data_IF_798267286694
#
_entry.id   IF_798267286694
#
_cell.length_a   1.000
_cell.length_b   1.000
_cell.length_c   1.000
_cell.angle_alpha   90.00
_cell.angle_beta   90.00
_cell.angle_gamma   90.00
#
_symmetry.space_group_name_H-M   'P 1'
#
loop_
_entity.id
_entity.type
_entity.pdbx_description
1 polymer ?
#
# COMPACT_ATOMS: atom_id res chain seq x y z
N UNK A 1 -16.59 -1.21 -14.01
CA UNK A 1 -16.30 -0.58 -13.25
C UNK A 1 -15.23 -1.44 -13.07
N UNK A 2 -15.61 -2.42 -11.68
CA UNK A 2 -14.43 -3.22 -11.36
C UNK A 2 -13.15 -3.98 -12.01
N UNK A 3 -13.35 -4.02 -13.33
CA UNK A 3 -12.40 -4.60 -14.55
C UNK A 3 -10.89 -3.91 -14.57
N UNK A 4 -11.39 -2.62 -14.42
CA UNK A 4 -10.46 -1.31 -14.88
C UNK A 4 -9.70 -0.87 -13.58
N UNK A 5 -10.42 -0.89 -12.21
CA UNK A 5 -9.48 -0.76 -11.05
C UNK A 5 -8.56 -2.16 -11.01
N UNK A 6 -8.97 -3.15 -11.33
CA UNK A 6 -7.75 -4.30 -10.94
C UNK A 6 -6.83 -4.52 -11.80
N UNK A 7 -7.02 -4.09 -13.23
CA UNK A 7 -6.04 -3.93 -14.31
C UNK A 7 -5.03 -2.93 -14.01
N UNK A 8 -5.51 -1.78 -13.74
CA UNK A 8 -4.14 -0.48 -13.17
C UNK A 8 -3.49 -1.06 -11.67
N UNK A 9 -4.32 -1.81 -10.64
CA UNK A 9 -3.57 -2.23 -9.57
C UNK A 9 -2.60 -3.15 -10.02
N UNK A 10 -2.84 -4.22 -11.14
CA UNK A 10 -1.86 -5.14 -11.50
C UNK A 10 -0.72 -4.64 -12.46
N UNK A 11 -0.78 -3.39 -13.21
CA UNK A 11 -0.06 -2.92 -13.95
C UNK A 11 1.22 -1.59 -12.56
N UNK A 12 0.38 -1.38 -11.58
CA UNK A 12 1.06 -0.83 -10.78
C UNK A 12 1.75 -1.34 -9.54
N UNK A 13 1.96 -2.44 -9.87
CA UNK A 13 3.04 -3.96 -8.62
C UNK A 13 4.21 -4.46 -9.67
N UNK A 14 5.10 -4.94 -8.35
CA UNK A 14 6.15 -4.87 -9.04
C UNK A 14 6.30 -6.51 -10.11
N UNK A 15 7.00 -6.53 -10.77
CA UNK A 15 7.64 -8.03 -11.57
C UNK A 15 7.45 -8.99 -10.28
N UNK A 16 8.54 -9.59 -9.66
CA UNK A 16 8.34 -10.03 -8.63
C UNK A 16 7.33 -10.01 -7.73
N UNK A 17 6.66 -9.51 -7.30
CA UNK A 17 5.05 -9.71 -6.44
C UNK A 17 4.45 -9.75 -7.44
N UNK A 18 4.04 -9.67 -9.21
CA UNK A 18 3.22 -10.74 -9.74
C UNK A 18 3.71 -12.39 -10.10
N UNK A 19 4.82 -12.75 -9.75
CA UNK A 19 6.09 -13.67 -10.16
C UNK A 19 5.34 -14.49 -9.01
N UNK A 20 5.46 -13.90 -7.81
CA UNK A 20 5.25 -14.52 -6.51
C UNK A 20 3.97 -15.19 -6.65
N UNK A 21 3.12 -13.88 -7.11
CA UNK A 21 1.12 -14.51 -7.00
C UNK A 21 1.13 -15.79 -7.77
N UNK A 22 1.81 -16.04 -8.79
CA UNK A 22 1.51 -17.19 -9.72
C UNK A 22 2.44 -18.43 -9.41
N UNK A 23 3.66 -18.23 -8.02
CA UNK A 23 3.97 -19.30 -7.80
C UNK A 23 3.04 -19.61 -6.99
N UNK A 24 2.41 -18.86 -5.86
CA UNK A 24 1.74 -19.41 -4.59
C UNK A 24 0.80 -20.28 -5.31
N UNK A 25 -0.36 -19.78 -6.56
CA UNK A 25 -1.48 -20.28 -7.17
C UNK A 25 -0.82 -21.54 -7.80
N UNK A 26 0.19 -21.93 -7.98
CA UNK A 26 0.86 -23.45 -8.28
C UNK A 26 0.85 -24.48 -7.43
N UNK A 27 1.40 -23.77 -6.16
CA UNK A 27 1.32 -24.46 -4.82
C UNK A 27 2.84 -25.02 -4.50
N UNK A 28 3.90 -24.57 -5.52
CA UNK A 28 5.02 -24.77 -5.60
C UNK A 28 5.94 -24.08 -4.07
N UNK A 29 4.90 -23.16 -3.47
CA UNK A 29 5.80 -22.53 -2.22
C UNK A 29 5.15 -23.49 -0.44
N UNK A 30 4.06 -24.62 -0.62
CA UNK A 30 3.83 -25.34 0.63
C UNK A 30 4.70 -25.83 1.39
N UNK A 31 6.38 -25.79 1.04
CA UNK A 31 7.25 -26.59 1.48
C UNK A 31 8.19 -25.16 1.93
N UNK A 32 8.03 -24.02 1.85
CA UNK A 32 9.07 -22.66 2.00
C UNK A 32 8.69 -22.38 3.18
N UNK A 33 9.45 -22.00 4.29
CA UNK A 33 8.88 -20.93 5.10
C UNK A 33 8.41 -19.68 5.16
N UNK A 34 7.34 -19.25 5.36
CA UNK A 34 6.67 -18.13 4.23
C UNK A 34 7.82 -16.58 5.08
N UNK A 35 8.26 -16.93 6.11
CA UNK A 35 9.37 -15.71 6.36
C UNK A 35 10.15 -15.50 5.58
N UNK A 36 11.07 -16.54 5.29
CA UNK A 36 12.19 -16.90 4.78
C UNK A 36 11.64 -16.21 3.00
N UNK A 37 11.15 -17.08 2.46
CA UNK A 37 10.57 -16.59 1.35
C UNK A 37 10.26 -14.92 1.15
N UNK A 38 9.73 -14.52 2.10
CA UNK A 38 9.32 -12.93 2.42
C UNK A 38 10.82 -11.90 3.02
N UNK A 39 11.53 -12.39 3.46
CA UNK A 39 13.00 -11.89 3.61
C UNK A 39 13.53 -12.10 1.95
N UNK A 40 13.73 -12.96 1.88
CA UNK A 40 14.69 -13.03 0.11
C UNK A 40 13.82 -12.08 -0.78
N UNK A 41 12.55 -11.72 -0.89
CA UNK A 41 11.73 -11.10 -2.12
C UNK A 41 12.18 -9.64 -1.88
N UNK A 42 12.65 -9.05 -0.32
CA UNK A 42 12.21 -7.83 0.14
C UNK A 42 14.08 -7.29 -0.18
N UNK A 43 14.86 -8.59 0.05
CA UNK A 43 16.40 -8.59 -0.60
C UNK A 43 16.48 -8.09 -1.92
N UNK A 44 15.84 -9.15 -2.93
CA UNK A 44 15.90 -8.96 -4.30
C UNK A 44 15.36 -7.92 -4.44
N UNK A 45 14.10 -6.97 -4.07
CA UNK A 45 13.62 -5.43 -4.40
C UNK A 45 15.05 -4.71 -3.89
N UNK A 46 15.79 -4.77 -3.09
CA UNK A 46 16.78 -4.06 -2.59
C UNK A 46 18.02 -4.15 -3.27
N UNK A 47 18.29 -5.18 -4.17
CA UNK A 47 19.51 -5.40 -5.15
C UNK A 47 18.74 -4.62 -6.33
N UNK A 48 17.72 -4.90 -6.53
CA UNK A 48 17.40 -4.60 -7.91
C UNK A 48 17.05 -2.95 -7.76
N UNK A 49 16.61 -2.18 -6.80
CA UNK A 49 16.79 -0.91 -6.44
C UNK A 49 18.06 -0.45 -6.43
N UNK A 50 19.29 -1.04 -5.97
CA UNK A 50 20.50 -0.92 -6.09
C UNK A 50 21.10 -0.63 -7.30
N UNK A 51 20.92 -1.79 -7.72
CA UNK A 51 20.93 -2.02 -9.32
C UNK A 51 20.75 -0.85 -10.37
N UNK A 52 19.42 -0.38 -10.48
CA UNK A 52 18.60 0.81 -11.15
C UNK A 52 19.26 1.61 -10.67
N UNK A 53 20.09 2.20 -9.56
CA UNK A 53 20.63 3.25 -8.98
C UNK A 53 21.82 3.25 -9.80
N UNK A 54 22.72 2.31 -9.60
CA UNK A 54 24.22 2.10 -10.71
C UNK A 54 24.10 2.48 -11.89
N UNK A 55 22.87 1.88 -12.84
CA UNK A 55 22.88 1.83 -14.12
C UNK A 55 22.19 3.15 -14.58
N UNK A 56 21.84 4.36 -13.72
CA UNK A 56 20.93 5.54 -14.19
C UNK A 56 19.67 4.96 -14.72
N UNK A 57 18.85 3.61 -14.44
CA UNK A 57 17.59 3.07 -15.28
C UNK A 57 16.69 3.77 -13.85
N UNK A 58 15.70 3.98 -14.22
CA UNK A 58 14.28 4.92 -13.57
C UNK A 58 13.33 4.01 -13.90
N UNK A 59 13.30 2.56 -12.62
CA UNK A 59 12.53 1.96 -12.24
C UNK A 59 12.35 2.10 -10.69
N UNK A 60 11.26 2.54 -10.59
CA UNK A 60 9.59 1.88 -11.03
C UNK A 60 8.74 3.08 -12.18
N UNK A 61 7.83 2.27 -13.10
CA UNK A 61 7.35 2.55 -14.29
C UNK A 61 6.50 3.87 -14.07
N UNK A 62 6.15 3.89 -12.98
CA UNK A 62 5.58 5.45 -13.28
C UNK A 62 5.76 6.35 -11.84
N UNK A 63 6.24 6.97 -11.18
CA UNK A 63 6.27 7.80 -10.01
C UNK A 63 4.70 8.29 -10.12
N UNK A 64 4.40 8.28 -8.92
CA UNK A 64 3.17 9.60 -8.53
C UNK A 64 3.52 11.15 -8.35
N UNK A 65 2.46 12.34 -9.36
CA UNK A 65 2.71 13.04 -9.06
C UNK A 65 2.79 13.91 -7.92
N UNK A 66 2.11 13.52 -6.60
CA UNK A 66 1.80 13.82 -5.30
C UNK A 66 2.10 12.97 -4.33
N UNK A 67 2.72 13.42 -3.42
CA UNK A 67 3.30 12.98 -2.47
C UNK A 67 2.70 13.33 -0.94
N UNK A 68 1.89 12.79 -0.07
CA UNK A 68 1.43 13.92 1.37
C UNK A 68 1.76 12.62 2.29
N UNK A 69 1.79 13.01 3.38
CA UNK A 69 1.50 12.44 4.53
C UNK A 69 0.01 12.56 5.14
N UNK A 70 -0.78 11.53 5.53
CA UNK A 70 -2.09 11.46 6.27
C UNK A 70 -2.05 11.70 7.62
N UNK A 71 -3.06 12.49 8.67
CA UNK A 71 -2.65 12.72 9.72
C UNK A 71 -3.41 12.02 10.21
N UNK A 72 -4.75 11.23 9.82
CA UNK A 72 -5.79 10.45 10.43
C UNK A 72 -6.05 9.18 9.52
N UNK A 73 -6.24 8.18 9.75
CA UNK A 73 -6.87 6.95 9.21
C UNK A 73 -8.09 6.56 9.59
N UNK A 74 -8.92 5.73 9.01
CA UNK A 74 -9.76 4.79 9.57
C UNK A 74 -10.12 3.50 7.99
N UNK A 75 -11.03 2.68 8.60
CA UNK A 75 -11.58 1.92 7.54
C UNK A 75 -12.23 1.77 6.48
N UNK A 76 -12.83 2.98 6.21
CA UNK A 76 -13.76 3.72 5.04
C UNK A 76 -12.90 5.14 4.43
N UNK A 77 -11.45 5.44 5.46
CA UNK A 77 -11.03 7.08 4.75
C UNK A 77 -9.93 7.22 5.75
N UNK A 78 -9.16 8.38 5.17
CA UNK A 78 -8.02 9.01 5.31
C UNK A 78 -8.33 10.27 5.94
N UNK A 79 -7.52 11.27 6.20
CA UNK A 79 -7.14 12.67 5.79
C UNK A 79 -6.10 12.92 5.80
N UNK A 80 -6.11 14.58 5.40
CA UNK A 80 -4.77 15.12 5.64
C UNK A 80 -4.57 16.44 6.16
N UNK A 81 -4.23 16.64 7.10
CA UNK A 81 -3.64 18.29 7.46
C UNK A 81 -3.94 19.24 6.81
N UNK A 82 -3.23 19.61 5.47
CA UNK A 82 -3.07 20.20 4.27
C UNK A 82 -4.51 20.06 3.35
N UNK A 83 -4.95 21.61 2.74
CA UNK A 83 -5.69 21.49 1.74
C UNK A 83 -4.97 20.86 0.40
N UNK A 84 -4.68 19.61 -0.01
CA UNK A 84 -4.74 19.08 -0.91
C UNK A 84 -5.07 18.34 -2.11
N UNK A 85 -6.56 18.10 -2.12
CA UNK A 85 -7.59 17.33 -2.56
C UNK A 85 -8.54 18.24 -3.31
N UNK A 86 -9.00 18.06 -4.47
CA UNK A 86 -10.17 18.34 -5.00
C UNK A 86 -11.18 17.90 -5.00
N UNK A 87 -12.21 18.76 -4.26
CA UNK A 87 -13.94 17.48 -3.90
C UNK A 87 -14.18 17.34 -5.30
N UNK A 88 -14.99 15.73 -4.79
CA UNK A 88 -15.55 15.18 -5.79
C UNK A 88 -14.66 14.36 -6.91
N UNK A 89 -13.19 14.81 -7.03
CA UNK A 89 -12.52 13.64 -7.69
C UNK A 89 -12.02 12.20 -6.89
N UNK A 90 -11.77 11.92 -8.22
CA UNK A 90 -11.03 10.11 -7.70
C UNK A 90 -10.07 10.05 -8.16
N UNK A 91 -9.20 9.87 -6.95
CA UNK A 91 -7.45 9.74 -7.13
C UNK A 91 -7.26 7.84 -6.78
N UNK A 92 -6.04 7.77 -7.42
CA UNK A 92 -5.38 6.59 -7.31
C UNK A 92 -3.87 6.83 -6.55
N UNK A 93 -4.07 5.64 -5.26
CA UNK A 93 -3.14 5.87 -4.32
C UNK A 93 -1.86 4.65 -4.39
N UNK A 94 -0.71 4.85 -3.64
CA UNK A 94 -0.28 3.73 -3.29
C UNK A 94 0.25 4.00 -1.99
N UNK A 95 -0.56 3.82 -0.62
CA UNK A 95 -0.27 4.10 0.10
C UNK A 95 1.45 3.53 0.61
N UNK A 96 2.25 3.44 1.58
CA UNK A 96 2.90 3.29 1.90
C UNK A 96 3.05 3.17 3.91
N UNK A 97 2.39 2.40 4.31
CA UNK A 97 2.74 1.91 6.04
C UNK A 97 4.07 1.77 6.59
N UNK A 98 3.77 2.47 7.28
CA UNK A 98 5.61 2.32 8.16
C UNK A 98 5.87 1.30 9.02
N UNK A 99 5.52 0.35 8.16
CA UNK A 99 5.74 -1.64 9.17
C UNK A 99 7.62 -2.00 8.66
N UNK A 100 7.73 -2.80 9.46
CA UNK A 100 8.68 -3.10 9.38
C UNK A 100 9.64 -3.88 7.90
N UNK A 101 8.69 -4.47 7.06
CA UNK A 101 8.67 -4.74 5.54
C UNK A 101 8.00 -4.09 4.98
N UNK A 102 8.20 -2.73 4.13
CA UNK A 102 7.51 -1.98 3.25
C UNK A 102 6.61 -2.31 2.46
N UNK A 103 5.50 -2.07 2.72
CA UNK A 103 4.71 -2.66 1.68
C UNK A 103 3.61 -1.04 1.15
N UNK A 104 3.32 -1.21 -0.12
CA UNK A 104 2.42 -0.43 -0.53
C UNK A 104 1.22 -1.24 -0.66
N UNK A 105 -0.01 -0.42 -0.58
CA UNK A 105 -1.29 -0.87 -0.11
C UNK A 105 -1.83 0.21 -1.38
N UNK A 106 -2.26 -0.58 -2.63
CA UNK A 106 -3.01 -0.07 -3.72
C UNK A 106 -4.71 0.07 -3.78
N UNK A 107 -5.23 1.80 -3.67
CA UNK A 107 -6.37 2.36 -3.61
C UNK A 107 -6.52 3.12 -4.34
N UNK A 108 -8.03 3.25 -4.47
CA UNK A 108 -8.72 4.60 -5.07
C UNK A 108 -9.47 4.90 -4.01
N UNK A 109 -9.54 6.73 -3.70
CA UNK A 109 -10.48 7.53 -2.93
C UNK A 109 -10.64 8.27 -3.58
N UNK A 110 -12.36 8.67 -3.24
CA UNK A 110 -12.90 10.16 -3.29
C UNK A 110 -12.62 11.05 -2.30
N UNK A 111 -11.98 12.21 -2.81
CA UNK A 111 -12.32 13.23 -2.05
C UNK A 111 -13.63 14.06 -1.53
N UNK A 112 -14.14 13.74 -0.25
CA UNK A 112 -15.15 14.62 0.17
C UNK A 112 -15.28 15.90 0.44
N UNK A 113 -13.76 16.39 0.56
CA UNK A 113 -13.47 17.79 0.91
C UNK A 113 -11.81 18.18 0.53
N UNK A 114 -11.55 19.30 0.58
CA UNK A 114 -9.77 19.03 0.82
C UNK A 114 -9.24 17.89 1.11
N UNK A 115 -9.42 17.68 2.30
CA UNK A 115 -8.58 16.91 3.39
C UNK A 115 -9.13 16.08 3.76
N UNK A 116 -9.86 15.31 2.97
CA UNK A 116 -11.18 14.24 3.61
C UNK A 116 -11.17 13.57 2.51
N UNK A 117 -10.54 12.25 2.71
CA UNK A 117 -11.20 11.22 1.65
C UNK A 117 -11.79 9.74 1.61
N UNK A 118 -12.84 9.41 1.07
CA UNK A 118 -13.50 8.11 1.59
C UNK A 118 -13.10 7.14 0.11
N UNK A 119 -12.55 6.04 0.94
CA UNK A 119 -11.69 5.11 -0.02
C UNK A 119 -13.51 4.38 -0.75
N UNK A 120 -13.12 4.30 -1.97
CA UNK A 120 -13.99 3.94 -3.35
C UNK A 120 -13.33 2.19 -3.03
N UNK A 121 -12.17 2.02 -3.15
CA UNK A 121 -11.37 0.96 -3.51
C UNK A 121 -10.19 0.54 -3.07
N UNK A 122 -9.90 -0.73 -2.41
CA UNK A 122 -9.04 -1.33 -2.12
C UNK A 122 -8.49 -2.28 -3.12
N UNK A 123 -6.84 -2.66 -3.39
CA UNK A 123 -7.17 -4.19 -3.87
C UNK A 123 -7.01 -5.14 -3.14
N UNK A 124 -7.74 -6.36 -3.39
CA UNK A 124 -8.05 -7.24 -3.00
C UNK A 124 -6.94 -8.10 -2.31
N UNK A 125 -5.81 -8.12 -2.32
CA UNK A 125 -4.42 -8.21 -2.10
C UNK A 125 -4.05 -7.83 -0.35
N UNK A 126 -4.58 -6.06 -0.42
CA UNK A 126 -4.16 -5.27 0.52
C UNK A 126 -5.20 -5.18 1.44
N UNK A 127 -6.69 -5.51 1.23
CA UNK A 127 -7.75 -5.59 2.60
C UNK A 127 -7.30 -6.02 3.64
N UNK A 128 -7.04 -6.95 3.78
CA UNK A 128 -6.84 -7.71 5.02
C UNK A 128 -5.69 -7.09 5.54
N UNK A 129 -4.66 -6.40 5.03
CA UNK A 129 -3.38 -5.51 5.66
C UNK A 129 -3.80 -4.31 6.23
N UNK A 130 -4.72 -3.31 5.33
CA UNK A 130 -5.24 -2.13 5.83
C UNK A 130 -6.16 -2.31 6.86
N UNK A 131 -7.28 -3.18 6.86
CA UNK A 131 -7.85 -3.06 8.11
C UNK A 131 -7.17 -3.85 9.79
N UNK A 132 -6.30 -4.13 9.03
CA UNK A 132 -5.27 -5.15 10.53
C UNK A 132 -4.58 -3.87 11.04
N UNK A 133 -4.07 -2.76 9.69
CA UNK A 133 -2.75 -2.07 10.36
C UNK A 133 -4.20 -0.62 11.00
N UNK A 134 -5.26 -0.53 10.85
CA UNK A 134 -6.23 0.33 11.30
C UNK A 134 -6.44 0.02 12.54
N UNK A 135 -6.71 -1.25 12.66
CA UNK A 135 -7.25 -1.85 14.00
C UNK A 135 -6.09 -1.85 15.14
N UNK A 136 -4.87 -1.88 14.71
CA UNK A 136 -4.03 -1.80 15.43
C UNK A 136 -3.55 -0.53 16.01
N UNK A 137 -3.72 0.69 14.89
CA UNK A 137 -3.66 2.13 15.12
C UNK A 137 -4.41 2.62 16.38
N UNK A 138 -6.05 1.92 16.28
CA UNK A 138 -7.04 2.32 17.25
C UNK A 138 -6.67 1.56 18.60
N UNK A 139 -5.96 0.87 19.06
CA UNK A 139 -5.62 -0.07 19.47
C UNK A 139 -4.27 0.75 20.72
N UNK A 140 -3.73 1.25 19.62
CA UNK A 140 -2.56 2.17 20.44
C UNK A 140 -2.88 3.20 21.14
N UNK A 141 -4.08 3.80 20.11
CA UNK A 141 -4.71 4.99 20.85
C UNK A 141 -5.38 4.96 22.04
N UNK A 142 -6.34 3.97 22.25
CA UNK A 142 -6.95 3.48 22.99
C UNK A 142 -5.75 2.91 24.50
N UNK A 143 -4.64 2.41 24.20
CA UNK A 143 -3.19 1.98 25.32
C UNK A 143 -3.00 3.78 25.51
N UNK A 144 -2.76 4.65 25.02
CA UNK A 144 -2.21 6.16 25.16
C UNK A 144 -3.35 6.57 26.52
N UNK A 145 -4.94 6.52 25.91
CA UNK A 145 -5.31 7.19 26.62
C UNK A 145 -5.63 6.66 27.97
N UNK A 146 -5.67 5.28 28.20
CA UNK A 146 -5.96 4.56 29.59
C UNK A 146 -4.04 4.46 30.11
N UNK A 147 -3.22 4.71 29.77
CA UNK A 147 -2.11 4.99 30.26
C UNK A 147 -2.07 6.18 31.11
N UNK A 148 -2.57 7.22 30.56
CA UNK A 148 -2.63 8.54 30.86
C UNK A 148 -3.29 8.96 31.85
N UNK A 149 -4.10 7.57 32.68
CA UNK A 149 -5.18 8.35 34.21
C UNK A 149 -4.51 7.47 35.13
#
# INVERSE_FOLDING_TARGET
>A
MDFKFELEFNESRSNIDEWLSHEKARGESENSDPLTLKLLVELYKKVDELSNLIKNEKTPPKPLKHMKITDKIGFEGFSFDEDCLEKDVIYFAKISLPLFIKREILLYFKAVDCKTAKIVRIARSDEKEWSSYVAESERLEIRKQKGNE
#
